data_IF_838382558280
#
_entry.id   IF_838382558280
#
_cell.length_a   1.000
_cell.length_b   1.000
_cell.length_c   1.000
_cell.angle_alpha   90.00
_cell.angle_beta   90.00
_cell.angle_gamma   90.00
#
_symmetry.space_group_name_H-M   'P 1'
#
loop_
_entity.id
_entity.type
_entity.pdbx_description
1 polymer ?
#
# COMPACT_ATOMS: atom_id res chain seq x y z
N UNK A 1 -45.91 -10.09 -8.34
CA UNK A 1 -44.30 -10.27 -8.01
C UNK A 1 -43.53 -10.50 -8.75
N UNK A 2 -42.88 -9.36 -8.93
CA UNK A 2 -42.24 -9.22 -9.94
C UNK A 2 -40.59 -9.03 -9.42
N UNK A 3 -39.52 -10.46 -9.96
CA UNK A 3 -38.19 -10.10 -9.61
C UNK A 3 -37.24 -9.35 -9.77
N UNK A 4 -37.13 -7.93 -9.87
CA UNK A 4 -35.73 -7.35 -10.42
C UNK A 4 -34.16 -8.01 -10.35
N UNK A 5 -33.48 -8.55 -11.29
CA UNK A 5 -32.16 -8.51 -10.63
C UNK A 5 -31.77 -7.24 -11.15
N UNK A 6 -30.38 -6.72 -10.18
CA UNK A 6 -29.62 -6.31 -9.91
C UNK A 6 -28.25 -6.45 -10.58
N UNK A 7 -28.48 -5.63 -11.89
CA UNK A 7 -27.13 -5.88 -11.99
C UNK A 7 -25.74 -4.57 -11.73
N UNK A 8 -25.15 -4.87 -10.96
CA UNK A 8 -24.09 -4.09 -10.35
C UNK A 8 -22.95 -3.70 -11.55
N UNK A 9 -23.45 -2.39 -11.73
CA UNK A 9 -22.84 -1.64 -12.74
C UNK A 9 -20.72 -1.60 -12.35
N UNK A 10 -20.41 -2.16 -12.91
CA UNK A 10 -18.97 -1.76 -12.63
C UNK A 10 -18.29 -1.42 -14.08
N UNK A 11 -18.16 -0.16 -14.35
CA UNK A 11 -18.08 0.41 -15.10
C UNK A 11 -16.06 0.87 -15.77
N UNK A 12 -16.01 -0.51 -16.27
CA UNK A 12 -14.95 -0.57 -17.35
C UNK A 12 -15.57 -0.41 -18.66
N UNK A 13 -15.56 0.60 -19.12
CA UNK A 13 -16.01 1.12 -20.67
C UNK A 13 -14.38 1.34 -21.41
N UNK A 14 -14.60 -0.55 -21.99
CA UNK A 14 -13.67 -1.10 -23.07
C UNK A 14 -14.35 0.13 -24.83
N UNK A 15 -13.86 1.15 -25.08
CA UNK A 15 -14.31 1.46 -26.24
C UNK A 15 -13.34 0.69 -27.20
N UNK A 16 -14.52 -0.40 -28.04
CA UNK A 16 -13.86 -1.21 -29.22
C UNK A 16 -14.51 -0.44 -30.64
N UNK A 17 -13.47 0.22 -31.47
CA UNK A 17 -13.68 0.55 -32.45
C UNK A 17 -13.52 -0.62 -33.87
N UNK A 18 -14.97 -1.18 -34.11
CA UNK A 18 -15.50 -1.75 -35.15
C UNK A 18 -14.57 -0.75 -36.47
N UNK A 19 -13.93 -1.48 -37.17
CA UNK A 19 -13.77 -1.32 -38.25
C UNK A 19 -12.54 -0.84 -39.37
N UNK A 20 -11.39 -1.19 -38.97
CA UNK A 20 -10.60 -1.09 -40.13
C UNK A 20 -9.06 -1.55 -40.09
N UNK A 21 -8.56 -2.70 -41.29
CA UNK A 21 -7.83 -3.24 -41.24
C UNK A 21 -6.49 -2.38 -41.02
N UNK A 22 -5.15 -3.39 -40.49
CA UNK A 22 -3.98 -2.21 -40.54
C UNK A 22 -3.23 -1.27 -39.16
N UNK A 23 -3.24 -2.19 -38.03
CA UNK A 23 -2.18 -1.61 -37.38
C UNK A 23 -2.14 -2.30 -36.52
N UNK A 24 -1.84 -3.42 -35.71
CA UNK A 24 -1.69 -4.34 -34.53
C UNK A 24 -1.63 -3.29 -33.58
N UNK A 25 -2.54 -2.56 -32.87
CA UNK A 25 -2.80 -1.79 -31.81
C UNK A 25 -3.25 -2.22 -30.71
N UNK A 26 -1.90 -3.42 -29.89
CA UNK A 26 -2.19 -4.53 -28.69
C UNK A 26 -2.54 -2.84 -28.02
N UNK A 27 -4.00 -2.63 -27.72
CA UNK A 27 -4.35 -2.13 -26.59
C UNK A 27 -4.67 -2.76 -25.54
N UNK A 28 -3.58 -2.94 -24.74
CA UNK A 28 -3.56 -4.54 -24.09
C UNK A 28 -4.49 -3.32 -22.57
N UNK A 29 -5.50 -3.79 -21.94
CA UNK A 29 -6.16 -3.68 -20.76
C UNK A 29 -5.03 -3.63 -19.86
N UNK A 30 -3.88 -3.51 -19.87
CA UNK A 30 -3.42 -3.36 -18.16
C UNK A 30 -4.34 -3.02 -17.49
N UNK A 31 -3.97 -3.94 -16.54
CA UNK A 31 -4.54 -4.59 -15.17
C UNK A 31 -4.06 -3.49 -13.81
N UNK A 32 -4.74 -2.69 -13.92
CA UNK A 32 -4.27 -2.04 -12.71
C UNK A 32 -3.84 -2.30 -11.60
N UNK A 33 -3.92 -3.41 -11.06
CA UNK A 33 -3.44 -4.52 -10.24
C UNK A 33 -1.85 -4.75 -10.75
N UNK A 34 -1.53 -5.32 -11.34
CA UNK A 34 -0.44 -5.90 -12.22
C UNK A 34 0.82 -4.58 -11.90
N UNK A 35 -0.04 -3.60 -12.72
CA UNK A 35 1.09 -2.25 -12.69
C UNK A 35 1.53 -1.47 -11.57
N UNK A 36 0.41 -1.73 -10.39
CA UNK A 36 0.82 -1.55 -9.61
C UNK A 36 1.81 -2.16 -8.39
N UNK A 37 1.66 -3.22 -8.24
CA UNK A 37 2.71 -4.52 -8.27
C UNK A 37 4.07 -4.11 -8.62
N UNK A 38 4.01 -4.08 -9.71
CA UNK A 38 5.09 -3.43 -10.28
C UNK A 38 6.05 -2.15 -9.74
N UNK A 39 5.22 -1.48 -9.63
CA UNK A 39 5.64 -0.10 -9.57
C UNK A 39 6.12 -0.56 -8.24
N UNK A 40 5.57 -0.83 -6.79
CA UNK A 40 6.01 -0.89 -5.78
C UNK A 40 7.17 -1.78 -5.74
N UNK A 41 6.80 -3.23 -6.48
CA UNK A 41 8.36 -3.96 -6.95
C UNK A 41 9.53 -3.10 -6.63
N UNK A 42 9.43 -2.36 -7.64
CA UNK A 42 10.68 -1.23 -8.05
C UNK A 42 11.26 -0.21 -7.10
N UNK A 43 10.03 0.06 -5.99
CA UNK A 43 10.42 0.36 -4.98
C UNK A 43 10.95 -0.46 -3.65
N UNK A 44 10.65 -1.31 -3.65
CA UNK A 44 10.61 -2.44 -2.75
C UNK A 44 12.51 -3.33 -3.34
N UNK A 45 12.84 -3.30 -4.52
CA UNK A 45 13.96 -3.62 -5.35
C UNK A 45 14.91 -2.82 -5.48
N UNK A 46 14.77 -1.23 -4.72
CA UNK A 46 15.61 0.01 -5.14
C UNK A 46 16.14 -0.05 -3.58
N UNK A 47 16.93 -0.14 -3.14
CA UNK A 47 17.81 0.04 -1.96
C UNK A 47 17.67 1.68 -1.26
N UNK A 48 18.17 2.50 -2.12
CA UNK A 48 17.76 4.10 -1.77
C UNK A 48 16.52 4.33 -1.59
N UNK A 49 15.32 3.64 -2.65
CA UNK A 49 14.22 3.88 -2.24
C UNK A 49 13.58 3.79 -0.65
N UNK A 50 14.03 2.02 -0.81
CA UNK A 50 13.76 1.63 0.91
C UNK A 50 14.62 2.32 2.34
N UNK A 51 15.62 2.72 1.71
CA UNK A 51 16.66 3.54 2.39
C UNK A 51 15.63 5.14 3.22
N UNK A 52 15.26 5.28 2.21
CA UNK A 52 14.60 6.51 2.17
C UNK A 52 13.11 6.70 2.81
N UNK A 53 12.42 5.38 3.01
CA UNK A 53 11.33 5.11 3.75
C UNK A 53 10.96 4.89 5.13
N UNK A 54 12.70 4.34 5.02
CA UNK A 54 12.90 3.74 5.93
C UNK A 54 13.30 4.87 7.45
N UNK A 55 14.12 5.65 6.45
CA UNK A 55 14.86 7.07 7.35
C UNK A 55 13.28 8.43 7.93
N UNK A 56 12.78 7.89 6.45
CA UNK A 56 11.01 8.76 6.79
C UNK A 56 10.38 8.34 8.15
N UNK A 57 10.00 7.21 8.00
CA UNK A 57 9.35 6.53 8.95
C UNK A 57 9.56 6.92 10.26
N UNK A 58 11.22 6.38 10.50
CA UNK A 58 12.09 6.54 11.79
C UNK A 58 11.25 8.10 12.01
N UNK A 59 11.87 9.26 11.48
CA UNK A 59 11.81 10.26 11.44
C UNK A 59 10.37 10.82 12.02
N UNK A 60 9.21 9.89 11.97
CA UNK A 60 8.02 10.27 11.68
C UNK A 60 7.31 9.54 13.07
N UNK A 61 8.26 8.25 13.59
CA UNK A 61 7.86 8.22 14.70
C UNK A 61 8.36 9.23 16.08
N UNK A 62 9.02 9.68 15.89
CA UNK A 62 9.53 10.20 16.83
C UNK A 62 8.92 11.55 16.94
N UNK A 63 7.91 11.67 16.16
CA UNK A 63 7.20 13.02 15.52
C UNK A 63 5.19 12.70 16.51
N UNK A 64 4.81 13.78 17.93
CA UNK A 64 3.77 12.71 18.50
C UNK A 64 2.52 13.49 17.91
N UNK A 65 3.00 14.56 17.06
CA UNK A 65 1.51 15.59 15.71
C UNK A 65 1.73 14.09 14.87
N UNK A 66 2.28 13.60 14.17
CA UNK A 66 2.17 12.36 13.35
C UNK A 66 1.74 11.08 13.83
N UNK A 67 2.02 10.43 15.53
CA UNK A 67 1.39 9.19 15.97
C UNK A 67 -0.31 9.94 16.48
N UNK A 68 -0.65 10.95 16.69
CA UNK A 68 -1.93 11.58 17.20
C UNK A 68 -2.85 11.39 15.22
N UNK A 69 -2.37 11.99 13.87
CA UNK A 69 -2.70 11.76 13.35
C UNK A 69 -3.02 10.59 12.71
N UNK A 70 -2.01 9.54 12.91
CA UNK A 70 -2.19 8.46 12.18
C UNK A 70 -3.47 7.44 13.30
N UNK A 71 -3.56 7.82 14.11
CA UNK A 71 -4.34 7.54 15.80
C UNK A 71 -3.89 5.99 15.69
N UNK A 72 -5.37 5.69 16.59
CA UNK A 72 -5.00 4.02 17.32
C UNK A 72 -4.73 2.75 16.17
N UNK A 73 -5.86 2.89 14.80
CA UNK A 73 -5.94 2.12 13.71
C UNK A 73 -4.42 2.49 12.87
N UNK A 74 -3.61 2.95 13.44
CA UNK A 74 -2.35 3.06 12.16
C UNK A 74 -1.82 3.09 11.00
N UNK A 75 -3.41 3.62 10.49
CA UNK A 75 -3.29 3.34 8.94
C UNK A 75 -3.91 4.99 8.59
N UNK A 76 -3.86 4.97 7.49
CA UNK A 76 -4.36 6.04 6.47
C UNK A 76 -4.68 5.37 5.12
N UNK A 77 -5.48 6.16 3.89
CA UNK A 77 -5.34 5.54 2.83
C UNK A 77 -6.03 6.93 1.88
N UNK A 78 -5.62 7.06 0.84
CA UNK A 78 -5.85 8.56 0.32
C UNK A 78 -7.58 8.79 0.25
N UNK A 79 -8.19 6.95 -0.18
CA UNK A 79 -9.55 6.70 -0.68
C UNK A 79 -10.16 7.61 0.70
N UNK A 80 -9.84 7.75 1.58
CA UNK A 80 -10.73 7.69 2.99
C UNK A 80 -10.05 8.96 3.87
N UNK A 81 -8.65 9.39 3.69
CA UNK A 81 -8.31 10.35 4.40
C UNK A 81 -7.15 11.37 4.07
N UNK A 82 -7.64 11.85 2.21
CA UNK A 82 -7.12 12.95 1.83
C UNK A 82 -5.57 13.60 2.10
N UNK A 83 -6.44 14.61 3.10
CA UNK A 83 -6.15 15.70 3.35
C UNK A 83 -4.76 15.10 4.62
N UNK A 84 -5.28 13.96 5.14
CA UNK A 84 -4.33 13.33 6.16
C UNK A 84 -2.80 12.67 5.29
N UNK A 85 -3.24 11.89 4.32
CA UNK A 85 -2.52 11.78 3.09
C UNK A 85 -1.34 12.30 2.90
N UNK A 86 -2.26 13.61 2.28
CA UNK A 86 -0.78 14.96 1.66
C UNK A 86 -0.11 15.32 2.39
N UNK A 87 -0.85 15.41 4.16
CA UNK A 87 0.33 15.80 5.40
C UNK A 87 1.59 15.09 5.87
N UNK A 88 1.45 14.03 5.07
CA UNK A 88 2.61 12.97 5.29
C UNK A 88 3.79 13.36 4.74
N UNK A 89 3.96 14.15 3.69
CA UNK A 89 5.14 14.83 2.90
C UNK A 89 5.72 13.59 2.48
N UNK A 90 5.51 11.99 2.35
CA UNK A 90 6.20 11.43 1.40
C UNK A 90 6.46 11.74 0.41
N UNK A 91 7.71 11.80 -0.83
CA UNK A 91 7.94 12.16 -2.07
C UNK A 91 7.72 11.21 -2.83
N UNK A 92 5.83 11.23 -3.30
CA UNK A 92 5.61 9.74 -3.67
C UNK A 92 6.06 9.62 -5.70
N UNK A 93 6.71 11.06 -6.04
CA UNK A 93 7.09 11.32 -7.09
C UNK A 93 8.24 9.92 -7.41
N UNK A 94 9.30 10.34 -6.27
CA UNK A 94 10.66 10.30 -6.44
C UNK A 94 10.33 8.21 -5.99
N UNK A 95 9.49 8.33 -5.39
CA UNK A 95 9.34 6.31 -5.36
C UNK A 95 8.72 6.21 -6.61
N UNK A 96 8.16 6.92 -7.41
CA UNK A 96 7.03 6.22 -8.35
C UNK A 96 5.95 5.94 -8.40
N UNK A 97 5.52 6.37 -7.38
CA UNK A 97 3.85 5.67 -7.20
C UNK A 97 2.61 6.72 -7.06
N UNK A 98 1.83 6.13 -7.65
CA UNK A 98 0.18 7.23 -8.01
C UNK A 98 -0.13 7.24 -6.25
N UNK A 99 0.09 8.19 -5.58
CA UNK A 99 -0.59 8.80 -4.47
C UNK A 99 -2.32 8.53 -4.56
N UNK A 100 -2.81 8.55 -5.18
CA UNK A 100 -4.50 8.59 -5.63
C UNK A 100 -5.17 6.85 -5.29
N UNK A 101 -3.77 6.05 -5.17
CA UNK A 101 -4.23 4.46 -4.61
C UNK A 101 -3.59 4.16 -3.39
N UNK A 102 -2.68 5.46 -3.19
CA UNK A 102 -1.61 4.72 -2.24
C UNK A 102 -2.36 4.31 -0.30
N UNK A 103 -1.62 4.00 0.04
CA UNK A 103 -2.32 3.72 2.05
C UNK A 103 -1.02 3.63 2.76
N UNK A 104 -1.18 4.05 3.80
CA UNK A 104 0.55 3.89 4.51
C UNK A 104 -0.54 3.03 5.42
N UNK A 105 0.39 2.00 6.47
CA UNK A 105 -0.46 1.77 8.36
C UNK A 105 1.09 1.27 8.52
N UNK A 106 1.26 1.65 10.05
CA UNK A 106 1.82 1.11 11.45
C UNK A 106 1.76 0.05 11.58
N UNK A 107 2.11 -1.34 11.46
CA UNK A 107 2.00 -2.96 11.75
C UNK A 107 2.72 -2.68 13.28
N UNK A 108 2.08 -2.88 14.22
CA UNK A 108 2.48 -3.20 15.71
C UNK A 108 1.95 -4.40 16.61
N UNK A 109 2.63 -4.58 17.43
CA UNK A 109 2.09 -5.62 18.55
C UNK A 109 0.81 -5.86 19.10
N UNK A 110 0.40 -6.78 19.20
CA UNK A 110 -0.82 -6.92 20.22
C UNK A 110 -0.94 -6.48 21.08
N UNK A 111 -1.88 -5.60 21.89
CA UNK A 111 -1.67 -5.59 23.77
C UNK A 111 -1.97 -3.84 23.33
N UNK A 112 -1.47 -2.89 22.63
CA UNK A 112 -1.83 -1.43 23.11
C UNK A 112 -2.49 -1.02 23.51
N UNK A 113 -2.52 -0.35 24.94
CA UNK A 113 -4.04 0.43 25.92
C UNK A 113 -4.54 1.38 24.67
N UNK A 114 -6.35 1.43 25.20
CA UNK A 114 -6.89 2.41 24.54
C UNK A 114 -6.36 3.11 23.59
N UNK A 115 -7.15 3.82 22.74
CA UNK A 115 -6.66 5.13 22.07
C UNK A 115 -5.10 5.48 21.39
N UNK A 116 -4.41 4.92 21.95
CA UNK A 116 -2.97 5.59 21.73
C UNK A 116 -2.72 4.63 20.88
N UNK A 117 -1.21 5.34 19.75
CA UNK A 117 -0.07 4.62 18.98
C UNK A 117 0.98 4.83 20.00
N UNK A 118 1.64 4.00 20.62
CA UNK A 118 2.90 3.75 21.17
C UNK A 118 3.97 3.14 19.88
N UNK A 119 4.48 4.49 19.74
CA UNK A 119 5.86 3.97 18.70
C UNK A 119 6.60 2.56 18.95
N UNK A 120 7.19 2.71 20.27
CA UNK A 120 8.00 1.11 21.09
C UNK A 120 7.06 -0.06 20.42
N UNK A 121 5.93 -0.18 20.14
CA UNK A 121 5.09 -1.32 19.72
C UNK A 121 5.06 -1.20 18.21
N UNK A 122 5.60 -0.07 17.45
CA UNK A 122 5.27 -0.59 16.02
C UNK A 122 7.08 -1.37 15.40
N UNK A 123 6.56 -2.40 14.83
CA UNK A 123 7.11 -3.55 14.36
C UNK A 123 7.65 -3.36 12.76
N UNK A 124 6.52 -2.98 11.85
CA UNK A 124 6.67 -2.66 10.04
C UNK A 124 5.71 -1.75 9.88
N UNK A 125 6.33 -1.04 9.01
CA UNK A 125 5.92 -0.05 8.14
C UNK A 125 5.40 -0.62 6.41
N UNK A 126 3.90 -0.50 6.41
CA UNK A 126 3.30 -0.88 5.45
C UNK A 126 2.91 0.50 4.74
N UNK A 127 3.33 0.33 3.13
CA UNK A 127 3.11 1.24 2.32
C UNK A 127 2.17 0.30 1.22
N UNK A 128 1.05 0.64 0.49
CA UNK A 128 0.17 0.06 -0.14
C UNK A 128 -0.34 0.76 -1.39
N UNK A 129 -0.80 0.03 -1.98
CA UNK A 129 -1.03 0.79 -3.63
C UNK A 129 -2.57 -0.09 -3.80
N UNK A 130 -4.13 -0.12 -3.97
CA UNK A 130 -4.69 -0.86 -4.12
C UNK A 130 -4.86 -2.27 -2.90
N UNK A 131 -4.25 -3.34 -3.62
CA UNK A 131 -4.62 -4.49 -2.70
C UNK A 131 -2.72 -4.92 -2.44
N UNK A 132 -2.16 -4.55 -3.26
CA UNK A 132 -1.01 -5.01 -3.02
C UNK A 132 -0.31 -3.87 -2.57
N UNK A 133 1.11 -4.33 -1.45
CA UNK A 133 1.92 -3.78 -0.94
C UNK A 133 3.00 -4.17 -0.30
N UNK A 134 3.85 -2.92 -0.01
CA UNK A 134 5.07 -3.76 0.69
C UNK A 134 5.44 -3.35 2.05
N UNK A 135 6.42 -4.47 2.62
CA UNK A 135 6.04 -4.42 4.14
C UNK A 135 8.10 -4.02 4.85
N UNK A 136 8.14 -2.86 5.04
CA UNK A 136 9.55 -2.63 5.80
C UNK A 136 9.62 -2.82 7.56
N UNK A 137 10.27 -3.97 7.55
CA UNK A 137 10.67 -4.27 9.09
C UNK A 137 11.45 -3.22 9.54
N UNK A 138 11.22 -2.49 11.03
CA UNK A 138 12.05 -0.99 11.18
C UNK A 138 12.93 -0.78 12.45
N UNK A 139 12.74 -2.38 12.95
CA UNK A 139 13.75 -2.77 14.00
C UNK A 139 14.05 -4.34 14.18
N UNK A 140 14.93 -4.91 14.87
CA UNK A 140 15.62 -6.36 14.99
C UNK A 140 14.39 -7.26 15.43
N UNK A 141 13.01 -6.49 15.41
CA UNK A 141 12.22 -7.75 15.95
C UNK A 141 11.92 -8.66 14.58
N UNK A 142 12.37 -8.63 13.36
CA UNK A 142 12.72 -9.64 12.60
C UNK A 142 10.86 -9.62 11.96
N UNK A 143 9.93 -9.34 12.18
CA UNK A 143 8.49 -10.15 12.10
C UNK A 143 7.71 -9.12 11.92
N UNK A 144 7.21 -9.37 10.67
CA UNK A 144 5.52 -9.04 10.25
C UNK A 144 5.04 -9.50 11.05
N UNK A 145 4.77 -8.82 12.19
CA UNK A 145 3.45 -9.26 13.06
C UNK A 145 2.26 -8.30 13.34
N UNK A 146 2.03 -8.15 11.69
CA UNK A 146 0.52 -8.12 11.55
C UNK A 146 0.20 -9.17 11.80
N UNK A 147 -1.47 -9.25 12.24
CA UNK A 147 -3.09 -10.23 11.79
C UNK A 147 -2.72 -10.39 10.13
N UNK A 148 -1.64 -10.66 9.49
CA UNK A 148 -2.07 -10.93 8.26
C UNK A 148 -2.48 -12.69 7.86
N UNK A 149 -4.07 -12.16 7.46
CA UNK A 149 -4.32 -13.44 7.23
C UNK A 149 -3.62 -15.09 6.69
N UNK A 150 -3.56 -15.82 6.80
CA UNK A 150 -3.00 -16.92 6.26
C UNK A 150 -2.61 -16.90 4.78
N UNK A 151 -3.60 -16.61 4.40
CA UNK A 151 -3.56 -16.71 2.64
C UNK A 151 -2.93 -15.19 2.40
N UNK A 152 -2.47 -14.45 3.14
CA UNK A 152 -1.54 -13.38 2.45
C UNK A 152 -0.24 -13.38 2.86
N UNK A 153 0.11 -14.36 3.53
CA UNK A 153 1.40 -14.79 3.95
C UNK A 153 1.92 -15.87 3.51
N UNK A 154 1.24 -16.61 2.35
CA UNK A 154 1.46 -17.62 1.25
C UNK A 154 1.49 -16.67 0.24
N UNK A 155 0.89 -15.58 -0.05
CA UNK A 155 1.47 -14.91 -1.40
C UNK A 155 2.75 -13.85 -0.98
N UNK A 156 3.39 -14.08 0.25
CA UNK A 156 4.57 -12.67 0.12
C UNK A 156 5.68 -13.19 0.03
N UNK A 157 6.12 -12.40 -0.81
CA UNK A 157 7.80 -12.56 -1.73
C UNK A 157 8.58 -11.96 -0.84
N UNK A 158 9.76 -12.83 -0.13
CA UNK A 158 10.58 -11.84 0.77
C UNK A 158 11.93 -10.63 -0.46
N UNK A 159 12.11 -9.79 -0.52
CA UNK A 159 13.08 -9.22 -1.38
C UNK A 159 14.04 -8.77 -0.75
N UNK A 160 14.14 -8.75 0.38
CA UNK A 160 15.53 -8.35 1.64
C UNK A 160 15.45 -9.24 2.90
N UNK A 161 15.82 -8.79 3.63
CA UNK A 161 16.05 -9.40 5.09
C UNK A 161 14.72 -8.58 5.87
N UNK A 162 14.67 -7.15 5.48
CA UNK A 162 13.50 -6.90 6.07
C UNK A 162 12.46 -6.45 5.18
N UNK A 163 12.23 -6.29 3.70
CA UNK A 163 11.31 -6.00 2.88
C UNK A 163 10.71 -7.49 2.28
N UNK A 164 9.62 -6.83 2.34
CA UNK A 164 8.48 -8.14 1.60
C UNK A 164 7.65 -7.40 1.01
N UNK A 165 6.79 -7.79 -0.38
CA UNK A 165 6.24 -7.33 -1.16
C UNK A 165 5.04 -8.75 -1.76
N UNK A 166 4.19 -8.12 -1.17
CA UNK A 166 2.41 -8.55 -1.33
C UNK A 166 2.14 -8.29 -2.81
N UNK A 167 1.68 -9.53 -3.71
CA UNK A 167 0.86 -8.71 -5.00
C UNK A 167 -0.36 -9.48 -4.93
N UNK A 168 -1.49 -9.27 -5.58
CA UNK A 168 -2.68 -10.20 -5.49
C UNK A 168 -2.80 -10.46 -6.88
#
# INVERSE_FOLDING_TARGET
>A
MMKLPMTLNYGGRCVVPVLLMIVVSIIGCTDPNRKWCEDLRNVAESESKVLYLTEWINKKLENPKFLEMMGWLGSKSMLENPAQMQRLQIDWAYLGLDLRYSSIELVREFGDRDNYLDPSTVRSFRLGMGRNSIFIVLNDSGDIEAEVLPDLMSNLSRISEDVFLYCD
#
